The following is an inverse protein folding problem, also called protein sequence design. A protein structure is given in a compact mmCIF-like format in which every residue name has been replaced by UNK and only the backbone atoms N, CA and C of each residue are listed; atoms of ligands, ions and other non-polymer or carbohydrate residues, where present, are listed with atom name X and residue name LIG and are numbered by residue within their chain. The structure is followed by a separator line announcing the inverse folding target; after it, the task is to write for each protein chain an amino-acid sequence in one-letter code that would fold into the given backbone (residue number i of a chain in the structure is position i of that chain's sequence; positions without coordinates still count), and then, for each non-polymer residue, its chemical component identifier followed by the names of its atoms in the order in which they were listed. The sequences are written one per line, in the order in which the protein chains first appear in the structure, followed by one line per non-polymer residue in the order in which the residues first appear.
data_IF_559247998516
#
_entry.id   IF_559247998516
#
_cell.length_a   1.000
_cell.length_b   1.000
_cell.length_c   1.000
_cell.angle_alpha   90.00
_cell.angle_beta   90.00
_cell.angle_gamma   90.00
#
_symmetry.space_group_name_H-M   'P 1'
#
loop_
_entity.id
_entity.type
_entity.pdbx_description
1 polymer ?
#
# COMPACT_ATOMS: atom_id res chain seq x y z
N UNK A 1 34.38 25.06 5.48
CA UNK A 1 32.84 25.36 6.34
C UNK A 1 31.73 25.30 4.82
N UNK A 2 30.72 24.27 4.52
CA UNK A 2 29.45 24.44 3.93
C UNK A 2 28.64 24.87 4.89
N UNK A 3 28.02 26.46 4.22
CA UNK A 3 26.91 27.00 4.88
C UNK A 3 25.77 26.13 5.35
N UNK A 4 25.09 26.39 6.35
CA UNK A 4 23.67 25.42 6.97
C UNK A 4 23.18 25.87 5.21
N UNK A 5 22.02 24.64 4.50
CA UNK A 5 21.28 24.74 4.35
C UNK A 5 20.13 25.76 4.59
N UNK A 6 19.82 26.56 4.29
CA UNK A 6 18.32 27.35 4.31
C UNK A 6 17.34 26.34 4.35
N UNK A 7 16.91 25.85 5.77
CA UNK A 7 16.19 25.26 6.79
C UNK A 7 14.29 26.31 5.76
N UNK A 8 13.92 25.71 4.55
CA UNK A 8 12.55 26.06 3.85
C UNK A 8 11.92 26.29 5.01
N UNK A 9 11.26 27.15 5.35
CA UNK A 9 9.95 27.11 6.29
C UNK A 9 8.77 25.80 5.80
N UNK A 10 8.89 25.50 6.86
CA UNK A 10 7.81 23.96 6.77
C UNK A 10 6.41 24.41 6.16
N UNK A 11 6.32 23.54 4.89
CA UNK A 11 5.05 23.71 3.88
C UNK A 11 3.65 23.49 5.02
N UNK A 12 2.82 24.64 4.60
CA UNK A 12 1.35 24.82 6.00
C UNK A 12 0.94 23.95 5.54
N UNK A 13 0.79 23.51 3.89
CA UNK A 13 -0.36 22.49 2.74
C UNK A 13 0.04 20.80 3.14
N UNK A 14 -1.21 20.58 3.81
CA UNK A 14 -1.47 19.04 4.43
C UNK A 14 -1.27 18.22 3.34
N UNK A 15 -1.89 18.88 2.18
CA UNK A 15 -1.62 17.13 1.08
C UNK A 15 -0.07 17.40 0.91
N UNK A 16 0.58 18.36 1.03
CA UNK A 16 2.26 18.44 0.63
C UNK A 16 3.18 17.44 1.88
N UNK A 17 2.77 17.38 2.73
CA UNK A 17 3.56 16.95 4.35
C UNK A 17 2.90 15.37 3.94
N UNK A 18 1.37 15.11 3.85
CA UNK A 18 0.69 13.97 4.03
C UNK A 18 1.51 12.82 2.48
N UNK A 19 1.82 13.90 1.01
CA UNK A 19 2.38 12.94 0.38
C UNK A 19 3.87 12.42 0.25
N UNK A 20 4.23 13.73 0.75
CA UNK A 20 6.35 13.51 1.10
C UNK A 20 5.98 12.38 1.93
N UNK A 21 5.58 12.83 3.23
CA UNK A 21 5.77 11.82 4.04
C UNK A 21 5.71 10.14 3.92
N UNK A 22 4.41 10.22 2.93
CA UNK A 22 3.97 8.49 2.47
C UNK A 22 4.75 8.01 1.33
N UNK A 23 5.68 8.87 0.39
CA UNK A 23 6.93 8.62 0.01
C UNK A 23 7.76 8.35 0.08
N UNK A 24 8.43 8.74 1.83
CA UNK A 24 9.14 8.25 2.62
C UNK A 24 8.90 7.13 3.12
N UNK A 25 7.94 6.56 4.03
CA UNK A 25 7.21 5.67 4.48
C UNK A 25 7.29 4.77 3.23
N UNK A 26 7.03 5.11 2.29
CA UNK A 26 6.62 3.68 1.16
C UNK A 26 8.34 3.49 0.70
N UNK A 27 9.18 4.34 0.39
CA UNK A 27 10.61 3.62 0.15
C UNK A 27 11.30 2.76 1.57
N UNK A 28 10.84 2.90 2.45
CA UNK A 28 11.52 1.81 3.88
C UNK A 28 10.67 0.25 3.29
N UNK A 29 9.39 0.23 2.73
CA UNK A 29 9.00 -0.90 3.04
C UNK A 29 9.10 -1.26 1.26
N UNK A 30 9.12 -0.90 0.21
CA UNK A 30 10.00 -1.23 -0.89
C UNK A 30 11.38 -1.56 -0.70
N UNK A 31 12.52 -0.92 0.35
CA UNK A 31 13.57 -1.21 0.22
C UNK A 31 13.87 -2.65 0.89
N UNK A 32 12.87 -3.33 1.51
CA UNK A 32 12.77 -4.37 2.62
C UNK A 32 12.23 -5.60 1.47
N UNK A 33 11.09 -5.02 1.09
CA UNK A 33 10.59 -6.29 0.42
C UNK A 33 11.09 -6.01 -1.04
N UNK A 34 11.98 -5.62 -1.85
CA UNK A 34 12.73 -5.92 -2.70
C UNK A 34 13.56 -6.88 -2.23
N UNK A 35 14.12 -7.52 -1.50
CA UNK A 35 14.37 -8.80 -0.72
C UNK A 35 13.43 -10.17 -1.13
N UNK A 36 12.08 -10.05 -1.52
CA UNK A 36 10.81 -10.55 -2.13
C UNK A 36 10.96 -10.49 -3.66
N UNK A 37 11.34 -9.41 -4.02
CA UNK A 37 11.28 -8.82 -5.42
C UNK A 37 9.97 -8.18 -5.89
N UNK A 38 8.94 -7.68 -4.60
CA UNK A 38 7.65 -6.88 -4.58
C UNK A 38 8.34 -5.33 -4.01
N UNK A 39 7.32 -4.64 -4.51
CA UNK A 39 6.95 -3.37 -4.12
C UNK A 39 6.26 -3.11 -3.10
N UNK A 40 5.58 -2.76 -2.23
CA UNK A 40 5.00 -1.95 -1.13
C UNK A 40 3.64 -2.46 -1.96
N UNK A 41 3.18 -1.52 -2.98
CA UNK A 41 1.85 -1.73 -3.36
C UNK A 41 1.65 -3.32 -3.94
N UNK A 42 2.63 -3.48 -4.61
CA UNK A 42 2.37 -5.35 -4.73
C UNK A 42 2.08 -6.52 -4.03
N UNK A 43 2.88 -6.11 -2.61
CA UNK A 43 2.58 -7.04 -1.00
C UNK A 43 1.05 -6.42 -1.08
N UNK A 44 1.03 -5.29 -0.91
CA UNK A 44 -0.56 -5.22 -0.61
C UNK A 44 -1.68 -5.76 -1.38
N UNK A 45 -1.26 -5.86 -2.67
CA UNK A 45 -2.11 -6.65 -3.53
C UNK A 45 -2.29 -8.34 -3.42
N UNK A 46 -0.94 -8.61 -3.20
CA UNK A 46 -0.70 -10.14 -2.55
C UNK A 46 -1.57 -10.21 -1.83
N UNK A 47 -1.62 -9.77 -0.76
CA UNK A 47 -1.82 -9.89 0.96
C UNK A 47 -3.19 -9.75 1.05
N UNK A 48 -3.90 -8.88 0.12
CA UNK A 48 -5.70 -8.74 0.38
C UNK A 48 -5.88 -9.62 -0.77
N UNK A 49 -5.50 -10.47 -1.62
CA UNK A 49 -5.80 -12.05 -2.15
C UNK A 49 -6.09 -12.89 -1.82
N UNK A 50 -4.91 -13.02 -0.31
CA UNK A 50 -4.73 -14.60 -0.06
C UNK A 50 -5.71 -15.17 0.60
N UNK A 51 -6.66 -14.90 0.83
CA UNK A 51 -7.58 -15.79 1.65
C UNK A 51 -9.21 -15.56 0.81
N UNK A 52 -8.82 -14.82 -0.62
CA UNK A 52 -10.15 -14.72 -1.63
C UNK A 52 -9.65 -14.58 -2.28
N UNK A 53 -10.38 -15.21 -3.95
CA UNK A 53 -10.41 -13.75 -5.26
C UNK A 53 -11.06 -12.47 -4.94
N UNK A 54 -10.49 -11.17 -5.16
CA UNK A 54 -10.77 -10.34 -5.44
C UNK A 54 -11.13 -9.66 -6.75
N UNK A 55 -12.58 -8.94 -5.92
CA UNK A 55 -12.56 -8.29 -8.11
C UNK A 55 -12.03 -7.20 -7.66
N UNK A 56 -11.68 -6.59 -8.57
CA UNK A 56 -10.69 -5.81 -9.27
C UNK A 56 -11.25 -3.98 -9.00
N UNK A 57 -12.24 -3.73 -8.74
CA UNK A 57 -13.11 -2.58 -8.55
C UNK A 57 -13.11 -2.61 -6.96
N UNK A 58 -13.04 -3.45 -6.36
CA UNK A 58 -13.30 -3.22 -4.33
C UNK A 58 -11.85 -3.67 -4.18
N UNK A 59 -10.83 -4.32 -5.07
CA UNK A 59 -9.56 -4.06 -4.31
C UNK A 59 -8.92 -2.55 -4.65
N UNK A 60 -9.18 -2.10 -5.85
CA UNK A 60 -8.86 -0.80 -5.99
C UNK A 60 -9.35 0.20 -5.12
N UNK A 61 -10.34 0.13 -4.68
CA UNK A 61 -10.74 1.02 -3.60
C UNK A 61 -10.75 0.61 -2.29
N UNK A 62 -10.61 -0.15 -1.84
CA UNK A 62 -9.96 -0.93 -0.67
C UNK A 62 -8.43 -0.06 -0.40
N UNK A 63 -8.08 -0.24 -1.63
CA UNK A 63 -6.21 -0.51 -1.65
C UNK A 63 -6.10 1.54 -1.76
N UNK A 64 -7.18 2.07 -2.01
CA UNK A 64 -7.04 3.71 -1.98
C UNK A 64 -5.82 4.39 -3.49
N UNK A 65 -6.64 3.43 -4.71
CA UNK A 65 -5.95 3.20 -5.89
C UNK A 65 -6.88 3.77 -6.51
N UNK A 66 -6.62 4.08 -7.75
CA UNK A 66 -7.62 3.84 -9.30
C UNK A 66 -7.47 2.92 -10.17
N UNK A 67 -8.37 2.89 -11.02
CA UNK A 67 -8.01 1.32 -11.77
C UNK A 67 -6.58 1.19 -12.36
N UNK A 68 -6.38 2.24 -12.99
CA UNK A 68 -4.93 2.12 -13.67
C UNK A 68 -3.81 2.02 -12.77
N UNK A 69 -3.84 2.65 -11.85
CA UNK A 69 -2.70 2.09 -11.15
C UNK A 69 -3.00 0.68 -10.36
N UNK A 70 -3.91 0.38 -9.84
CA UNK A 70 -4.04 -1.01 -9.85
C UNK A 70 -3.47 -1.86 -10.82
N UNK A 71 -3.84 -1.77 -12.16
CA UNK A 71 -3.74 -2.56 -13.44
C UNK A 71 -1.83 -2.61 -13.26
N UNK A 72 -1.48 -1.41 -13.64
CA UNK A 72 0.32 -0.89 -13.28
C UNK A 72 1.25 -2.14 -12.60
N UNK A 73 0.20 -2.31 -11.56
CA UNK A 73 1.06 -3.11 -10.13
C UNK A 73 0.58 -4.53 -10.58
N UNK A 74 -0.28 -4.64 -11.29
CA UNK A 74 -0.87 -6.13 -11.03
C UNK A 74 0.44 -7.04 -12.81
N UNK A 75 -0.06 -6.01 -13.38
CA UNK A 75 1.06 -6.84 -14.32
C UNK A 75 2.45 -7.58 -14.33
N UNK A 76 3.22 -6.97 -13.59
CA UNK A 76 3.81 -7.32 -13.24
C UNK A 76 3.48 -9.11 -12.28
N UNK A 77 3.08 -8.92 -11.30
CA UNK A 77 2.33 -9.56 -10.82
C UNK A 77 1.98 -10.82 -12.17
N UNK A 78 1.26 -10.78 -12.98
CA UNK A 78 0.44 -11.48 -13.30
C UNK A 78 1.09 -11.79 -14.73
N UNK A 79 2.56 -11.50 -15.51
CA UNK A 79 3.76 -11.51 -16.22
C UNK A 79 4.52 -12.61 -15.01
N UNK A 80 4.79 -12.59 -14.06
CA UNK A 80 5.82 -13.20 -13.16
C UNK A 80 4.67 -14.60 -12.66
N UNK A 81 3.37 -14.57 -13.12
CA UNK A 81 2.60 -15.83 -12.44
C UNK A 81 2.18 -15.88 -11.24
N UNK A 82 2.34 -15.16 -10.25
CA UNK A 82 1.97 -14.64 -9.10
C UNK A 82 0.37 -14.61 -8.84
N UNK A 83 -0.06 -13.81 -9.36
CA UNK A 83 -1.65 -13.68 -9.71
C UNK A 83 -2.20 -14.08 -11.17
N UNK A 84 -3.58 -14.62 -11.33
CA UNK A 84 -4.13 -14.47 -12.00
C UNK A 84 -5.56 -13.79 -12.18
N UNK A 85 -5.59 -13.80 -13.53
CA UNK A 85 -7.03 -12.54 -13.79
C UNK A 85 -7.87 -13.57 -14.35
N UNK A 86 -8.94 -13.64 -13.90
CA UNK A 86 -10.13 -14.51 -14.19
C UNK A 86 -11.47 -13.81 -14.31
N UNK A 87 -12.34 -14.40 -14.95
CA UNK A 87 -13.58 -13.69 -15.32
C UNK A 87 -14.52 -13.97 -13.69
N UNK A 88 -15.21 -13.10 -13.15
CA UNK A 88 -16.08 -13.02 -11.90
C UNK A 88 -17.69 -14.05 -12.29
N UNK A 89 -18.66 -13.60 -11.49
CA UNK A 89 -19.71 -14.52 -11.76
C UNK A 89 -20.86 -13.32 -13.35
N UNK A 90 -20.00 -11.96 -13.30
CA UNK A 90 -20.59 -11.26 -14.26
C UNK A 90 -19.36 -11.03 -14.96
N UNK A 91 -19.55 -11.27 -16.22
CA UNK A 91 -18.44 -11.40 -17.53
C UNK A 91 -17.59 -10.00 -17.73
N UNK A 92 -18.20 -9.06 -17.19
CA UNK A 92 -17.48 -7.35 -17.10
C UNK A 92 -16.93 -7.95 -15.67
N UNK A 93 -16.86 -8.74 -14.91
CA UNK A 93 -16.15 -8.71 -13.49
C UNK A 93 -14.73 -9.12 -13.58
N UNK A 94 -14.08 -9.03 -13.51
CA UNK A 94 -12.73 -9.37 -13.28
C UNK A 94 -11.89 -9.70 -11.87
N UNK A 95 -11.55 -10.75 -11.85
CA UNK A 95 -11.64 -10.94 -10.37
C UNK A 95 -9.85 -11.41 -10.46
N UNK A 96 -9.10 -11.21 -9.13
CA UNK A 96 -8.22 -11.53 -8.76
C UNK A 96 -7.47 -12.85 -8.04
N UNK A 97 -7.15 -13.73 -8.56
CA UNK A 97 -6.80 -14.82 -7.70
C UNK A 97 -5.48 -14.49 -7.48
N UNK A 98 -4.81 -15.48 -6.17
CA UNK A 98 -3.28 -15.55 -5.92
C UNK A 98 -3.36 -16.77 -6.44
N UNK A 99 -1.96 -17.00 -7.25
CA UNK A 99 -1.27 -18.56 -7.40
C UNK A 99 -0.82 -19.38 -6.22
N UNK A 100 -0.30 -20.58 -6.46
CA UNK A 100 0.76 -21.35 -5.33
C UNK A 100 1.48 -20.50 -5.35
N UNK A 101 2.78 -19.96 -6.41
CA UNK A 101 3.60 -19.26 -6.53
C UNK A 101 3.73 -17.92 -5.72
N UNK A 102 2.55 -16.98 -6.06
CA UNK A 102 1.74 -16.36 -5.69
C UNK A 102 1.72 -16.27 -3.53
N UNK A 103 1.33 -17.36 -3.26
CA UNK A 103 1.43 -17.79 -1.75
C UNK A 103 2.54 -17.96 -1.67
N UNK A 104 3.59 -18.73 -1.51
CA UNK A 104 4.55 -18.92 -1.46
C UNK A 104 5.53 -17.38 -1.66
N UNK A 105 5.55 -16.33 -2.76
CA UNK A 105 6.01 -15.45 -2.50
C UNK A 105 5.57 -14.43 -1.55
N UNK A 106 4.08 -14.55 -1.03
CA UNK A 106 3.25 -13.85 0.30
C UNK A 106 4.27 -14.27 1.34
N UNK A 107 4.72 -15.23 1.72
CA UNK A 107 5.17 -16.43 2.19
C UNK A 107 6.07 -15.68 3.28
N UNK A 108 7.27 -15.15 1.93
CA UNK A 108 8.35 -14.88 2.14
C UNK A 108 8.74 -13.26 2.21
N UNK A 109 7.66 -12.45 1.06
CA UNK A 109 7.22 -11.33 1.63
C UNK A 109 7.38 -10.84 3.30
N UNK A 110 6.47 -11.58 4.09
CA UNK A 110 5.57 -11.60 5.40
C UNK A 110 6.84 -10.91 6.21
N UNK A 111 7.60 -11.51 6.50
CA UNK A 111 8.48 -11.12 7.64
C UNK A 111 9.57 -10.00 7.18
N UNK A 112 9.72 -9.42 5.89
CA UNK A 112 10.59 -8.64 5.10
C UNK A 112 9.62 -7.29 5.60
N UNK A 113 8.46 -7.36 5.31
CA UNK A 113 7.36 -6.39 5.69
C UNK A 113 6.86 -6.29 6.86
N UNK A 114 7.32 -7.01 8.07
CA UNK A 114 6.97 -6.94 9.21
C UNK A 114 8.42 -6.05 10.31
N UNK A 115 9.92 -6.66 9.41
CA UNK A 115 10.79 -5.83 9.58
C UNK A 115 10.82 -4.63 9.14
N UNK A 116 10.49 -3.74 7.97
CA UNK A 116 9.72 -2.56 7.71
C UNK A 116 8.79 -1.91 8.82
N UNK A 117 7.61 -2.62 9.43
CA UNK A 117 7.05 -2.19 9.79
C UNK A 117 7.14 -1.83 11.43
N UNK A 118 8.62 -2.47 11.96
CA UNK A 118 9.32 -2.59 13.35
C UNK A 118 9.95 -1.36 13.44
N UNK A 119 10.83 -1.10 11.86
CA UNK A 119 11.73 0.29 11.52
C UNK A 119 11.19 1.63 11.88
N UNK A 120 9.76 1.37 11.16
CA UNK A 120 9.03 2.76 11.53
C UNK A 120 8.05 3.01 12.83
N UNK A 121 7.50 1.31 13.37
CA UNK A 121 7.37 1.63 15.24
C UNK A 121 8.14 2.24 16.01
N UNK A 122 9.70 1.59 15.88
CA UNK A 122 10.98 2.61 16.45
C UNK A 122 11.22 3.83 16.05
N UNK A 123 10.54 4.29 15.61
CA UNK A 123 11.49 5.52 15.13
C UNK A 123 9.91 6.52 15.79
N UNK A 124 8.95 5.91 15.52
CA UNK A 124 7.70 6.79 16.43
C UNK A 124 7.35 6.91 17.77
N UNK A 125 7.78 5.23 18.21
CA UNK A 125 7.50 4.97 19.96
C UNK A 125 5.98 4.30 19.49
N UNK A 126 5.96 3.53 20.42
CA UNK A 126 4.32 2.75 20.47
C UNK A 126 3.36 4.07 20.52
N UNK A 127 3.26 4.94 21.66
CA UNK A 127 2.27 6.37 21.53
C UNK A 127 2.38 6.96 20.20
N UNK A 128 3.63 6.91 19.84
CA UNK A 128 3.47 7.86 18.22
C UNK A 128 2.75 7.38 17.25
N UNK A 129 3.01 5.58 17.19
CA UNK A 129 2.41 5.04 16.24
C UNK A 129 0.88 5.20 16.33
N UNK A 130 0.18 5.00 17.49
CA UNK A 130 -1.09 4.75 17.51
C UNK A 130 -1.71 5.97 17.53
N UNK A 131 -1.05 7.17 18.19
CA UNK A 131 -1.43 8.69 17.75
C UNK A 131 -1.62 8.76 16.26
N UNK A 132 -0.87 8.47 15.61
CA UNK A 132 -0.40 8.78 14.14
C UNK A 132 -1.80 7.84 13.40
N UNK A 133 -1.70 6.76 13.28
CA UNK A 133 -3.11 5.62 13.00
C UNK A 133 -4.29 6.16 13.28
N UNK A 134 -4.55 6.38 14.54
CA UNK A 134 -5.74 7.32 15.10
C UNK A 134 -5.96 8.85 14.18
N UNK A 135 -5.29 9.42 14.00
CA UNK A 135 -5.13 10.99 13.05
C UNK A 135 -5.98 10.87 12.03
N UNK A 136 -4.75 9.56 11.07
CA UNK A 136 -5.06 8.97 9.93
C UNK A 136 -6.33 8.72 9.22
N UNK A 137 -7.21 8.06 10.15
CA UNK A 137 -8.25 6.80 10.33
C UNK A 137 -9.37 8.11 10.39
N UNK A 138 -8.96 9.16 11.30
CA UNK A 138 -10.08 10.14 11.49
C UNK A 138 -10.04 10.99 10.18
N UNK A 139 -8.94 11.19 9.53
CA UNK A 139 -8.92 12.28 8.88
C UNK A 139 -9.61 11.33 7.52
N UNK A 140 -9.14 10.22 7.32
CA UNK A 140 -10.16 9.04 6.07
C UNK A 140 -11.57 9.71 6.26
N UNK A 141 -11.89 9.52 7.63
CA UNK A 141 -13.39 8.99 7.88
C UNK A 141 -14.60 10.69 7.12
N UNK A 142 -13.26 11.86 7.66
CA UNK A 142 -13.48 12.78 7.54
C UNK A 142 -14.36 13.12 5.92
N UNK A 143 -12.68 12.81 5.59
CA UNK A 143 -12.73 12.90 3.99
C UNK A 143 -13.77 12.07 2.97
N UNK A 144 -14.00 11.21 3.36
CA UNK A 144 -15.37 10.15 2.88
C UNK A 144 -16.50 10.66 2.94
N UNK A 145 -16.79 11.52 4.39
CA UNK A 145 -18.01 11.99 4.51
C UNK A 145 -18.34 13.09 3.60
N UNK A 146 -16.96 13.98 3.26
CA UNK A 146 -17.14 15.25 2.42
C UNK A 146 -17.18 14.80 1.04
N UNK A 147 -16.52 13.62 0.54
CA UNK A 147 -16.50 13.37 -0.60
C UNK A 147 -18.07 12.25 -1.05
N UNK A 148 -18.62 12.12 -0.15
CA UNK A 148 -19.91 11.10 -0.27
C UNK A 148 -19.88 9.99 -0.64
N UNK A 149 -18.43 9.61 -0.02
CA UNK A 149 -18.40 8.23 -0.52
C UNK A 149 -18.71 7.37 1.06
N UNK A 150 -20.00 6.31 0.51
CA UNK A 150 -20.59 5.19 2.03
C UNK A 150 -19.54 4.15 1.98
N UNK A 151 -19.58 3.98 2.79
CA UNK A 151 -18.78 2.60 3.66
C UNK A 151 -19.18 1.43 2.85
#
# INVERSE_FOLDING_TARGET
MPAPSATASPSTCTCFRLRRASRRVTQVYDHELAGAGLSLNQYSILRRSEREPRVLGDLAGELGMDRTTLTRNLSPLVDAGLVEIVRGHDARQRVIALTPPGRDRLAAAKPLWRHAQAVIDAMLGETGVKRLHRDLDHLDDLLRQRLGETA
#
